data_IF_927094800662
#
_entry.id   IF_927094800662
#
_cell.length_a   1.000
_cell.length_b   1.000
_cell.length_c   1.000
_cell.angle_alpha   90.00
_cell.angle_beta   90.00
_cell.angle_gamma   90.00
#
_symmetry.space_group_name_H-M   'P 1'
#
loop_
_entity.id
_entity.type
_entity.pdbx_description
1 polymer ?
#
# COMPACT_ATOMS: atom_id res chain seq x y z
N UNK A 1 14.35 4.45 86.43
CA UNK A 1 13.43 4.47 85.42
C UNK A 1 13.44 4.81 83.79
N UNK A 2 13.46 3.50 83.08
CA UNK A 2 13.42 3.73 81.69
C UNK A 2 12.14 3.04 80.61
N UNK A 3 11.31 4.04 79.98
CA UNK A 3 10.75 3.68 79.02
C UNK A 3 11.26 3.70 77.33
N UNK A 4 11.16 2.29 77.46
CA UNK A 4 11.50 2.27 75.83
C UNK A 4 10.42 2.25 75.11
N UNK A 5 10.27 2.86 73.97
CA UNK A 5 8.98 2.96 73.09
C UNK A 5 9.37 2.12 71.75
N UNK A 6 8.68 0.95 71.59
CA UNK A 6 8.38 -0.08 70.62
C UNK A 6 7.94 0.91 69.81
N UNK A 7 8.26 0.92 68.45
CA UNK A 7 7.45 1.13 67.16
C UNK A 7 6.64 -0.16 66.63
N UNK A 8 5.78 -0.04 66.56
CA UNK A 8 4.58 -0.96 65.72
C UNK A 8 5.09 -0.94 64.31
N UNK A 9 5.63 -1.63 63.51
CA UNK A 9 5.63 -0.88 61.76
C UNK A 9 4.42 -1.66 61.26
N UNK A 10 3.39 -1.11 61.32
CA UNK A 10 2.20 -1.75 60.59
C UNK A 10 2.53 -2.59 59.02
N UNK A 11 1.95 -3.74 59.90
CA UNK A 11 2.55 -5.00 58.39
C UNK A 11 1.57 -4.92 57.89
N UNK A 12 0.66 -4.16 56.95
CA UNK A 12 -0.43 -3.47 56.05
C UNK A 12 0.64 -2.74 54.86
N UNK A 13 2.07 -2.12 55.12
CA UNK A 13 3.17 -1.14 54.05
C UNK A 13 3.28 -2.58 53.37
N UNK A 14 3.90 -3.67 54.18
CA UNK A 14 4.82 -4.91 53.33
C UNK A 14 3.66 -5.67 52.61
N UNK A 15 2.54 -5.47 52.49
CA UNK A 15 1.68 -6.36 51.26
C UNK A 15 1.57 -5.78 50.29
N UNK A 16 1.30 -4.21 50.29
CA UNK A 16 0.79 -3.42 49.06
C UNK A 16 2.12 -3.02 48.20
N UNK A 17 3.91 -3.48 48.54
CA UNK A 17 4.70 -3.70 48.26
C UNK A 17 4.99 -4.61 46.54
N UNK A 18 4.49 -5.74 47.50
CA UNK A 18 4.24 -6.82 46.20
C UNK A 18 3.09 -6.33 45.19
N UNK A 19 1.65 -5.37 45.50
CA UNK A 19 1.05 -5.68 44.21
C UNK A 19 1.24 -4.68 43.25
N UNK A 20 2.55 -3.99 43.46
CA UNK A 20 2.59 -2.54 42.72
C UNK A 20 3.83 -3.30 41.56
N UNK A 21 4.27 -4.11 42.28
CA UNK A 21 5.31 -5.32 41.41
C UNK A 21 4.71 -5.76 40.50
N UNK A 22 3.54 -6.26 40.62
CA UNK A 22 2.37 -7.30 40.21
C UNK A 22 1.91 -6.57 39.14
N UNK A 23 1.42 -5.01 39.10
CA UNK A 23 0.06 -4.37 38.62
C UNK A 23 1.60 -3.90 37.68
N UNK A 24 2.72 -3.73 37.35
CA UNK A 24 4.01 -3.37 36.74
C UNK A 24 3.97 -4.33 35.61
N UNK A 25 3.94 -5.66 36.27
CA UNK A 25 4.55 -6.68 35.30
C UNK A 25 2.99 -7.01 34.24
N UNK A 26 1.93 -7.20 34.98
CA UNK A 26 0.93 -6.84 34.10
C UNK A 26 0.71 -5.84 33.07
N UNK A 27 0.88 -4.45 33.14
CA UNK A 27 0.77 -3.63 32.81
C UNK A 27 2.44 -3.99 31.44
N UNK A 28 3.17 -4.11 31.78
CA UNK A 28 4.54 -4.63 30.84
C UNK A 28 3.81 -5.56 30.02
N UNK A 29 3.51 -6.70 30.26
CA UNK A 29 3.13 -7.83 29.69
C UNK A 29 2.06 -7.57 28.46
N UNK A 30 0.63 -6.20 29.33
CA UNK A 30 -0.38 -5.51 28.25
C UNK A 30 0.40 -4.49 27.24
N UNK A 31 1.53 -4.01 27.52
CA UNK A 31 2.06 -3.82 26.27
C UNK A 31 2.45 -4.67 25.13
N UNK A 32 2.61 -6.19 25.47
CA UNK A 32 3.35 -6.65 24.54
C UNK A 32 2.06 -7.20 23.73
N UNK A 33 1.05 -7.38 23.96
CA UNK A 33 -0.08 -7.72 23.37
C UNK A 33 -1.42 -7.58 22.32
N UNK A 34 -0.21 -6.49 21.78
CA UNK A 34 -0.85 -5.88 20.53
C UNK A 34 0.20 -5.56 19.31
N UNK A 35 1.06 -5.98 19.48
CA UNK A 35 2.31 -5.76 17.83
C UNK A 35 1.61 -6.40 16.53
N UNK A 36 0.96 -5.51 15.82
CA UNK A 36 -0.02 -5.65 14.81
C UNK A 36 1.40 -5.37 13.65
N UNK A 37 1.50 -7.09 13.01
CA UNK A 37 2.24 -6.89 11.56
C UNK A 37 1.31 -6.96 10.48
N UNK A 38 1.85 -5.53 9.74
CA UNK A 38 0.45 -5.31 8.69
C UNK A 38 1.64 -5.13 7.41
N UNK A 39 1.56 -5.84 6.36
CA UNK A 39 2.26 -5.58 4.81
C UNK A 39 2.28 -4.12 4.49
N UNK A 40 3.28 -3.69 3.45
CA UNK A 40 3.35 -2.35 3.00
C UNK A 40 1.48 -1.90 2.74
N UNK A 41 1.83 -0.51 2.80
CA UNK A 41 0.22 -0.30 2.51
C UNK A 41 0.99 1.57 1.36
N UNK A 42 0.57 1.56 0.60
CA UNK A 42 0.47 3.14 -0.09
C UNK A 42 -0.89 4.32 0.34
N UNK A 43 -0.64 5.50 0.52
CA UNK A 43 -1.11 6.66 0.54
C UNK A 43 -1.88 6.51 -0.39
N UNK A 44 -1.07 6.39 -1.81
CA UNK A 44 -1.12 6.99 -3.28
C UNK A 44 -2.14 5.40 -3.78
N UNK A 45 -3.70 5.28 -3.68
CA UNK A 45 -3.84 3.88 -3.86
C UNK A 45 -4.22 3.70 -5.41
N UNK A 46 -4.73 4.60 -5.86
CA UNK A 46 -4.30 4.78 -7.69
C UNK A 46 -3.25 4.37 -8.10
N UNK A 47 -1.67 5.03 -7.01
CA UNK A 47 -0.89 4.41 -8.12
C UNK A 47 -0.08 3.35 -7.76
N UNK A 48 -1.02 2.32 -6.75
CA UNK A 48 -0.28 1.01 -6.34
C UNK A 48 -1.22 -0.09 -6.67
N UNK A 49 -1.90 0.04 -8.00
CA UNK A 49 -3.13 -1.14 -8.21
C UNK A 49 -2.67 -2.39 -7.97
N UNK A 50 -1.19 -2.88 -8.34
CA UNK A 50 -1.29 -4.28 -8.38
C UNK A 50 -0.69 -4.85 -6.88
N UNK A 51 -0.50 -3.63 -6.13
CA UNK A 51 -0.57 -4.17 -4.65
C UNK A 51 -2.19 -4.46 -4.05
N UNK A 52 -3.02 -3.63 -4.95
CA UNK A 52 -4.48 -3.96 -4.18
C UNK A 52 -4.89 -5.17 -4.92
N UNK A 53 -5.10 -5.55 -6.21
CA UNK A 53 -5.35 -6.67 -6.73
C UNK A 53 -4.71 -7.36 -7.66
N UNK A 54 -3.96 -8.56 -8.24
CA UNK A 54 -3.49 -8.85 -9.17
C UNK A 54 -4.53 -9.26 -10.51
N UNK A 55 -5.49 -8.76 -10.26
CA UNK A 55 -6.53 -8.78 -11.32
C UNK A 55 -6.41 -7.34 -12.22
N UNK A 56 -5.53 -6.26 -11.71
CA UNK A 56 -5.63 -4.75 -12.12
C UNK A 56 -4.27 -4.94 -13.05
N UNK A 57 -4.04 -6.02 -13.47
CA UNK A 57 -2.72 -6.04 -14.23
C UNK A 57 -3.30 -6.18 -15.56
N UNK A 58 -2.74 -5.30 -16.53
CA UNK A 58 -3.30 -4.73 -17.85
C UNK A 58 -4.67 -4.75 -17.98
N UNK A 59 -5.62 -4.31 -17.11
CA UNK A 59 -6.74 -4.00 -16.86
C UNK A 59 -6.96 -1.94 -16.43
N UNK A 60 -6.40 -1.36 -17.42
CA UNK A 60 -6.52 -0.07 -17.71
C UNK A 60 -6.78 0.41 -19.23
N UNK A 61 -6.94 1.80 -19.28
CA UNK A 61 -7.23 2.08 -20.36
C UNK A 61 -5.72 2.40 -21.08
N UNK A 62 -4.93 1.88 -21.97
CA UNK A 62 -3.61 1.57 -22.12
C UNK A 62 -2.95 0.20 -22.58
N UNK A 63 -1.87 0.46 -23.61
CA UNK A 63 -1.40 -0.81 -23.26
C UNK A 63 0.10 -1.02 -22.61
N UNK A 64 0.36 -0.37 -22.15
CA UNK A 64 1.67 -0.28 -21.18
C UNK A 64 1.55 0.90 -20.25
N UNK A 65 2.17 0.14 -18.48
CA UNK A 65 1.91 1.40 -17.58
C UNK A 65 3.29 0.67 -16.72
N UNK A 66 3.88 1.73 -16.49
CA UNK A 66 5.13 1.74 -15.36
C UNK A 66 4.81 2.50 -14.34
N UNK A 67 5.03 2.21 -13.10
CA UNK A 67 4.78 3.21 -11.89
C UNK A 67 5.89 3.00 -10.62
N UNK A 68 6.63 4.50 -10.36
CA UNK A 68 7.53 3.97 -8.94
C UNK A 68 6.89 4.77 -8.28
N UNK A 69 7.20 4.37 -6.85
CA UNK A 69 6.71 4.86 -5.87
C UNK A 69 7.60 4.87 -4.55
N UNK A 70 7.89 6.42 -4.10
CA UNK A 70 8.80 6.23 -3.09
C UNK A 70 7.87 7.00 -1.35
N UNK A 71 7.77 5.86 -0.72
CA UNK A 71 7.41 6.30 0.43
C UNK A 71 8.36 6.63 1.62
N UNK A 72 7.93 7.50 2.65
CA UNK A 72 8.97 7.48 3.85
C UNK A 72 7.87 7.87 4.83
N UNK A 73 7.87 7.25 6.29
CA UNK A 73 7.34 7.14 6.76
C UNK A 73 8.01 7.17 8.42
N UNK A 74 7.09 8.17 9.34
CA UNK A 74 7.72 8.59 10.89
C UNK A 74 9.27 8.40 10.48
N UNK A 75 9.60 10.01 9.79
CA UNK A 75 11.13 10.06 9.55
C UNK A 75 10.93 11.26 11.33
N UNK A 76 10.41 11.50 11.68
CA UNK A 76 10.65 11.80 13.21
C UNK A 76 10.85 10.91 14.47
N UNK A 77 10.99 10.09 13.83
CA UNK A 77 11.43 9.09 15.04
C UNK A 77 12.81 8.30 14.47
N UNK A 78 13.51 9.04 14.01
CA UNK A 78 15.06 8.84 13.75
C UNK A 78 15.26 7.72 12.77
N UNK A 79 14.81 6.70 12.90
CA UNK A 79 14.49 5.40 12.26
C UNK A 79 13.66 5.32 11.15
N UNK A 80 13.24 6.12 9.78
CA UNK A 80 12.16 6.36 8.99
C UNK A 80 11.92 4.93 8.45
N UNK A 81 10.67 4.35 8.69
CA UNK A 81 10.38 3.37 7.20
C UNK A 81 10.50 3.60 5.65
N UNK A 82 11.11 3.16 5.05
CA UNK A 82 11.87 3.38 3.79
C UNK A 82 11.04 2.47 2.85
N UNK A 83 10.62 2.51 1.67
CA UNK A 83 9.62 1.60 0.60
C UNK A 83 9.44 2.43 -0.21
N UNK A 84 10.31 1.45 -1.33
CA UNK A 84 10.23 2.04 -2.63
C UNK A 84 9.57 0.61 -3.55
N UNK A 85 8.99 0.75 -4.43
CA UNK A 85 8.05 0.15 -5.41
C UNK A 85 8.51 0.33 -6.44
N UNK A 86 8.62 -0.56 -7.71
CA UNK A 86 8.12 -0.72 -8.97
C UNK A 86 7.35 -1.47 -9.17
N UNK A 87 6.15 -0.89 -10.29
CA UNK A 87 4.87 -2.16 -10.65
C UNK A 87 4.94 -1.58 -12.52
N UNK A 88 5.20 -2.58 -13.21
CA UNK A 88 5.31 -2.43 -14.43
C UNK A 88 4.15 -3.69 -14.96
N UNK A 89 3.25 -3.22 -16.51
CA UNK A 89 2.14 -4.03 -16.61
C UNK A 89 1.77 -3.63 -17.80
N UNK A 90 1.32 -4.68 -18.63
CA UNK A 90 0.41 -4.36 -20.13
C UNK A 90 -0.44 -5.44 -20.17
N UNK A 91 -1.32 -4.83 -21.36
CA UNK A 91 -1.93 -6.23 -22.10
C UNK A 91 -1.54 -6.37 -23.89
N UNK A 92 -1.85 -7.89 -23.31
CA UNK A 92 -1.25 -8.59 -24.76
C UNK A 92 -2.69 -9.16 -25.70
N UNK A 93 -2.27 -9.19 -26.95
CA UNK A 93 -3.29 -9.31 -27.83
C UNK A 93 -4.44 -8.35 -27.82
N UNK A 94 -4.42 -7.23 -27.67
CA UNK A 94 -5.67 -6.35 -27.10
C UNK A 94 -5.89 -5.64 -28.18
N UNK A 95 -6.43 -6.46 -28.91
CA UNK A 95 -7.46 -6.36 -30.38
C UNK A 95 -9.04 -5.36 -30.73
N UNK A 96 -9.35 -4.94 -31.13
CA UNK A 96 -10.37 -4.03 -31.37
C UNK A 96 -11.44 -4.78 -31.63
N UNK A 97 -11.16 -5.99 -32.67
CA UNK A 97 -11.69 -7.28 -32.55
C UNK A 97 -12.20 -8.63 -31.28
N UNK A 98 -11.52 -8.53 -30.17
CA UNK A 98 -11.49 -9.57 -29.71
C UNK A 98 -11.99 -8.79 -28.35
N UNK A 99 -13.22 -9.59 -27.58
CA UNK A 99 -13.57 -9.15 -26.51
C UNK A 99 -12.79 -9.86 -25.46
N UNK A 100 -11.46 -10.66 -25.59
CA UNK A 100 -10.82 -11.06 -24.48
C UNK A 100 -9.22 -10.69 -24.48
N UNK A 101 -8.57 -10.87 -23.66
CA UNK A 101 -7.07 -10.56 -23.85
C UNK A 101 -6.46 -10.79 -22.16
N UNK A 102 -5.07 -11.08 -22.31
CA UNK A 102 -4.36 -11.30 -21.24
C UNK A 102 -3.84 -9.76 -20.67
N UNK A 103 -3.59 -9.59 -19.64
CA UNK A 103 -2.52 -8.88 -19.14
C UNK A 103 -1.36 -9.58 -18.45
N UNK A 104 -0.01 -9.07 -18.55
CA UNK A 104 0.93 -9.77 -17.82
C UNK A 104 1.91 -8.37 -17.09
N UNK A 105 2.34 -8.66 -15.27
CA UNK A 105 3.02 -7.35 -15.47
C UNK A 105 4.06 -8.05 -14.00
N UNK A 106 5.22 -6.87 -13.66
CA UNK A 106 6.31 -7.47 -12.81
C UNK A 106 5.90 -6.44 -11.42
N UNK A 107 5.85 -6.97 -10.52
CA UNK A 107 6.01 -5.86 -9.23
C UNK A 107 7.33 -6.73 -8.60
N UNK A 108 7.68 -5.01 -7.78
CA UNK A 108 9.02 -4.93 -6.94
C UNK A 108 8.80 -4.16 -6.07
N UNK A 109 9.37 -4.72 -4.75
CA UNK A 109 9.06 -3.44 -3.89
C UNK A 109 10.17 -4.05 -2.39
N UNK A 110 10.81 -2.79 -2.15
CA UNK A 110 11.98 -2.96 -0.91
C UNK A 110 11.77 -2.10 0.16
N UNK A 111 11.30 -2.66 1.16
CA UNK A 111 10.48 -2.19 2.72
C UNK A 111 12.02 -2.19 3.74
N UNK A 112 11.96 -0.79 4.18
CA UNK A 112 13.44 -1.01 4.77
C UNK A 112 13.23 -0.25 6.52
N UNK A 113 13.36 -0.95 7.16
CA UNK A 113 12.47 0.00 8.95
C UNK A 113 13.44 -0.44 9.45
N UNK A 114 13.30 0.75 10.51
CA UNK A 114 13.82 0.39 12.28
C UNK A 114 15.77 0.75 11.92
N UNK A 115 16.65 0.42 13.19
CA UNK A 115 18.04 0.40 13.32
C UNK A 115 18.75 -0.61 13.05
N UNK A 116 17.83 -1.55 12.78
CA UNK A 116 18.61 -3.45 12.08
C UNK A 116 18.29 -3.12 10.76
N UNK A 117 17.94 -2.38 9.75
CA UNK A 117 17.57 -2.11 8.64
C UNK A 117 16.82 -3.39 8.37
N UNK A 118 16.22 -3.62 9.12
CA UNK A 118 14.98 -5.19 8.44
C UNK A 118 14.66 -4.71 6.88
N UNK A 119 14.91 -5.22 6.62
CA UNK A 119 14.42 -5.36 5.01
C UNK A 119 13.38 -6.37 4.30
N UNK A 120 12.47 -5.96 4.19
CA UNK A 120 11.54 -6.99 2.77
C UNK A 120 11.40 -6.76 1.15
N UNK A 121 12.60 -7.43 0.22
CA UNK A 121 12.37 -7.71 -0.80
C UNK A 121 11.65 -8.53 -1.41
N UNK A 122 10.66 -8.11 -2.08
CA UNK A 122 9.47 -8.48 -2.76
C UNK A 122 9.69 -9.11 -4.65
N UNK A 123 9.59 -9.95 -5.03
CA UNK A 123 10.07 -9.78 -7.21
C UNK A 123 9.03 -10.78 -7.14
N UNK A 124 7.76 -9.99 -7.85
CA UNK A 124 6.25 -11.05 -8.15
C UNK A 124 6.16 -10.81 -9.66
N UNK A 125 5.35 -11.82 -9.97
CA UNK A 125 4.58 -11.83 -11.34
C UNK A 125 3.61 -12.05 -11.55
N UNK A 126 2.95 -10.88 -11.83
CA UNK A 126 0.92 -11.10 -12.32
C UNK A 126 0.66 -11.45 -13.61
N UNK A 127 -0.22 -12.18 -13.51
CA UNK A 127 -0.79 -12.49 -15.27
C UNK A 127 -2.06 -12.26 -14.69
N UNK A 128 -3.00 -11.85 -15.94
CA UNK A 128 -4.38 -11.93 -15.70
C UNK A 128 -4.75 -12.19 -17.27
N UNK A 129 -6.79 -12.77 -16.82
CA UNK A 129 -7.32 -12.51 -18.58
C UNK A 129 -8.50 -11.50 -17.98
N UNK A 130 -8.80 -11.03 -18.95
CA UNK A 130 -9.69 -10.03 -19.43
C UNK A 130 -10.50 -10.42 -19.91
N UNK A 131 -11.74 -10.07 -19.94
CA UNK A 131 -12.77 -10.15 -21.25
C UNK A 131 -14.08 -8.73 -21.10
N UNK A 132 -13.85 -8.64 -21.85
CA UNK A 132 -15.05 -7.38 -22.33
C UNK A 132 -16.19 -7.42 -22.15
N UNK A 133 -17.31 -7.50 -21.36
CA UNK A 133 -18.51 -7.89 -21.35
C UNK A 133 -20.14 -7.41 -22.40
N UNK A 134 -19.06 -6.18 -22.31
CA UNK A 134 -20.14 -4.98 -22.89
C UNK A 134 -18.96 -3.98 -23.60
N UNK A 135 -19.39 -3.06 -24.30
CA UNK A 135 -18.99 -1.99 -25.05
C UNK A 135 -18.34 -0.95 -23.43
N UNK A 136 -19.21 -1.38 -22.47
CA UNK A 136 -19.29 -0.15 -21.62
C UNK A 136 -18.75 -0.76 -19.94
N UNK A 137 -18.62 -2.39 -20.15
CA UNK A 137 -18.15 -3.54 -18.70
C UNK A 137 -16.97 -4.05 -19.35
N UNK A 138 -16.12 -4.17 -18.50
CA UNK A 138 -15.39 -5.29 -18.49
C UNK A 138 -15.12 -6.23 -16.95
N UNK A 139 -14.32 -7.47 -17.35
CA UNK A 139 -14.16 -8.09 -15.97
C UNK A 139 -12.64 -8.50 -16.16
N UNK A 140 -12.15 -8.91 -15.27
CA UNK A 140 -11.21 -9.66 -14.80
C UNK A 140 -10.39 -10.63 -13.72
N UNK A 141 -9.77 -11.57 -14.15
CA UNK A 141 -9.16 -12.51 -13.19
C UNK A 141 -7.67 -12.38 -13.03
N UNK A 142 -7.09 -12.16 -12.08
CA UNK A 142 -5.75 -12.06 -11.98
C UNK A 142 -4.60 -13.44 -10.90
N UNK A 143 -3.88 -13.26 -10.99
CA UNK A 143 -2.76 -14.28 -10.40
C UNK A 143 -1.21 -13.58 -9.86
N UNK A 144 -1.10 -13.87 -8.90
CA UNK A 144 0.33 -13.17 -8.50
C UNK A 144 1.02 -14.58 -8.24
N UNK A 145 2.53 -13.99 -8.08
CA UNK A 145 3.54 -15.17 -7.70
C UNK A 145 4.88 -14.75 -7.79
N UNK A 146 5.18 -15.06 -6.62
CA UNK A 146 7.14 -14.52 -6.63
C UNK A 146 7.09 -14.71 -5.43
N UNK A 147 9.07 -14.82 -5.36
CA UNK A 147 10.12 -14.58 -3.87
C UNK A 147 9.71 -12.76 -2.96
N UNK A 148 9.55 -13.65 -2.15
CA UNK A 148 10.07 -12.67 -0.72
C UNK A 148 11.10 -12.82 0.21
N UNK A 149 12.19 -12.09 0.51
CA UNK A 149 13.09 -11.92 1.23
C UNK A 149 13.33 -11.14 2.38
N UNK A 150 13.43 -11.58 3.16
CA UNK A 150 13.26 -10.80 4.50
C UNK A 150 14.96 -11.34 4.89
N UNK A 151 15.54 -9.62 5.19
CA UNK A 151 16.61 -9.69 6.09
C UNK A 151 16.63 -8.82 7.03
N UNK A 152 17.39 -9.03 7.87
CA UNK A 152 17.91 -8.03 9.22
C UNK A 152 19.47 -7.64 9.65
N UNK A 153 19.79 -6.76 9.67
CA UNK A 153 21.58 -6.18 9.73
C UNK A 153 21.49 -6.34 11.05
N UNK A 154 21.71 -7.70 11.86
CA UNK A 154 22.05 -7.29 13.12
C UNK A 154 22.99 -6.72 14.08
N UNK A 155 24.20 -6.69 12.91
CA UNK A 155 25.71 -5.71 13.09
C UNK A 155 25.14 -4.28 13.62
N UNK A 156 24.29 -4.28 12.92
CA UNK A 156 23.87 -2.51 13.14
C UNK A 156 23.66 -2.08 14.34
N UNK A 157 22.97 -3.32 15.00
CA UNK A 157 22.27 -3.43 16.64
C UNK A 157 23.13 -3.33 17.70
N UNK A 158 23.10 -2.68 19.04
CA UNK A 158 23.87 -2.54 20.24
C UNK A 158 23.13 -3.66 21.08
N UNK A 159 23.82 -4.54 21.98
CA UNK A 159 23.15 -5.56 22.68
C UNK A 159 23.39 -4.96 24.13
N UNK A 160 22.95 -5.34 25.44
CA UNK A 160 22.96 -5.47 26.37
C UNK A 160 24.61 -5.85 26.97
N UNK A 161 25.24 -6.69 26.19
CA UNK A 161 26.87 -7.08 26.81
C UNK A 161 27.44 -6.17 25.89
N UNK A 162 27.42 -5.73 25.21
CA UNK A 162 28.04 -4.51 25.16
C UNK A 162 28.44 -3.09 25.52
N UNK A 163 27.79 -2.77 26.58
CA UNK A 163 27.95 -1.66 27.42
C UNK A 163 28.70 -2.21 28.31
N UNK A 164 29.76 -1.43 28.42
CA UNK A 164 30.47 -1.74 29.53
C UNK A 164 31.29 -1.29 30.92
N UNK A 165 29.81 -0.36 30.87
CA UNK A 165 29.10 0.26 32.17
C UNK A 165 29.08 1.77 32.20
N UNK A 166 29.60 2.69 31.17
CA UNK A 166 30.59 3.79 30.94
C UNK A 166 29.40 4.36 29.54
N UNK A 167 29.88 3.18 28.53
CA UNK A 167 29.15 3.31 27.01
C UNK A 167 29.31 1.79 26.33
N UNK A 168 28.62 2.25 25.45
CA UNK A 168 28.47 1.05 23.92
C UNK A 168 29.61 0.72 23.43
N UNK A 169 30.37 -0.25 23.37
CA UNK A 169 31.54 -0.65 22.89
C UNK A 169 31.53 -1.86 21.83
N UNK A 170 31.08 -1.77 20.31
CA UNK A 170 30.83 -2.27 19.43
C UNK A 170 32.19 -3.49 18.93
N UNK A 171 33.07 -3.12 19.71
CA UNK A 171 33.98 -4.23 20.21
C UNK A 171 34.06 -5.43 20.74
N UNK A 172 32.62 -4.99 22.14
CA UNK A 172 32.36 -6.67 22.50
C UNK A 172 32.04 -7.16 21.62
N UNK A 173 31.75 -8.71 22.38
CA UNK A 173 30.56 -9.64 22.15
C UNK A 173 29.33 -9.37 22.39
N UNK A 174 28.59 -9.45 21.39
CA UNK A 174 27.59 -9.55 21.11
C UNK A 174 26.48 -10.41 22.20
N UNK A 175 27.28 -11.63 22.35
CA UNK A 175 26.37 -12.80 23.09
C UNK A 175 24.97 -13.32 22.72
N UNK A 176 25.17 -12.97 21.34
CA UNK A 176 23.73 -13.36 20.33
C UNK A 176 24.23 -14.23 19.47
N UNK A 177 23.18 -15.06 19.20
CA UNK A 177 23.47 -16.15 17.92
C UNK A 177 22.92 -15.56 16.41
N UNK A 178 23.68 -15.07 15.70
CA UNK A 178 23.34 -14.40 14.81
C UNK A 178 23.17 -15.39 13.22
N UNK A 179 22.80 -16.69 13.35
CA UNK A 179 22.84 -17.78 12.39
C UNK A 179 21.72 -17.44 11.45
N UNK A 180 20.64 -16.49 11.48
CA UNK A 180 19.54 -16.52 11.27
C UNK A 180 19.43 -15.17 10.95
N UNK A 181 19.85 -14.70 9.20
CA UNK A 181 20.33 -13.10 9.01
C UNK A 181 18.50 -13.06 7.88
N UNK A 182 18.68 -14.19 7.26
CA UNK A 182 18.18 -13.88 5.87
C UNK A 182 16.89 -15.08 5.82
N UNK A 183 15.62 -15.32 4.91
CA UNK A 183 15.14 -16.04 4.91
C UNK A 183 14.20 -15.69 3.74
N UNK A 184 13.63 -16.80 2.49
CA UNK A 184 12.83 -16.41 1.54
C UNK A 184 12.01 -17.17 1.50
N UNK A 185 10.71 -16.90 1.10
CA UNK A 185 9.39 -17.78 0.60
C UNK A 185 9.02 -17.11 -0.19
N UNK A 186 7.85 -18.05 -1.22
CA UNK A 186 7.47 -17.88 -1.89
C UNK A 186 5.87 -17.55 -1.62
N UNK A 187 5.04 -16.52 -2.47
CA UNK A 187 4.17 -15.89 -1.78
C UNK A 187 3.58 -15.89 -3.40
N UNK A 188 1.99 -16.30 -2.84
CA UNK A 188 0.84 -16.29 -3.97
C UNK A 188 -0.41 -15.50 -3.81
N UNK A 189 -0.81 -15.10 -4.62
CA UNK A 189 -2.01 -13.97 -4.62
C UNK A 189 -3.06 -14.49 -5.97
N UNK A 190 -4.36 -14.11 -5.80
CA UNK A 190 -5.53 -14.11 -7.03
C UNK A 190 -6.30 -12.70 -6.59
N UNK A 191 -6.77 -12.01 -7.44
CA UNK A 191 -7.74 -11.27 -7.54
C UNK A 191 -8.78 -11.06 -8.89
N UNK A 192 -9.90 -10.31 -8.38
CA UNK A 192 -10.79 -9.88 -9.27
C UNK A 192 -10.98 -8.70 -9.50
N UNK A 193 -11.56 -8.21 -10.64
CA UNK A 193 -11.73 -6.81 -10.95
C UNK A 193 -12.57 -6.79 -11.71
N UNK A 194 -13.57 -5.58 -11.74
CA UNK A 194 -14.85 -5.33 -13.28
C UNK A 194 -15.02 -3.62 -12.69
N UNK A 195 -14.94 -3.52 -14.16
CA UNK A 195 -15.09 -2.07 -14.40
C UNK A 195 -16.32 -1.54 -15.81
N UNK A 196 -16.75 -0.70 -15.05
CA UNK A 196 -17.98 0.06 -15.83
C UNK A 196 -17.26 1.34 -16.29
N UNK A 197 -18.00 1.81 -17.84
CA UNK A 197 -17.34 3.44 -18.00
C UNK A 197 -18.49 3.31 -19.28
N UNK A 198 -19.08 4.97 -18.74
CA UNK A 198 -20.04 5.57 -19.92
C UNK A 198 -19.15 6.11 -21.21
N UNK A 199 -18.06 5.99 -21.02
CA UNK A 199 -17.45 6.78 -21.95
C UNK A 199 -18.21 6.97 -23.76
N UNK A 200 -19.20 7.66 -23.66
CA UNK A 200 -19.46 8.08 -24.79
C UNK A 200 -18.85 9.11 -25.73
N UNK A 201 -18.42 8.31 -26.89
CA UNK A 201 -18.05 9.46 -27.78
C UNK A 201 -19.17 10.22 -28.48
N UNK A 202 -19.41 11.22 -27.76
CA UNK A 202 -20.15 12.40 -28.47
C UNK A 202 -19.25 13.93 -29.05
N UNK A 203 -19.99 14.37 -29.71
CA UNK A 203 -19.44 15.25 -30.35
C UNK A 203 -19.50 16.71 -29.71
N UNK A 204 -19.95 16.55 -28.51
CA UNK A 204 -20.16 17.90 -27.45
C UNK A 204 -19.77 16.65 -26.05
N UNK A 205 -18.73 17.66 -25.58
CA UNK A 205 -18.37 16.77 -23.88
C UNK A 205 -18.31 15.40 -23.78
N UNK A 206 -17.68 15.10 -23.90
CA UNK A 206 -17.83 13.60 -22.87
C UNK A 206 -17.99 13.73 -21.71
N UNK A 207 -18.68 13.37 -21.17
CA UNK A 207 -19.00 13.12 -19.66
C UNK A 207 -18.53 11.67 -19.12
N UNK A 208 -17.38 11.42 -18.88
CA UNK A 208 -17.02 10.14 -18.30
C UNK A 208 -17.75 9.52 -16.89
N UNK A 209 -18.58 8.67 -16.81
CA UNK A 209 -18.98 8.12 -15.27
C UNK A 209 -18.28 7.00 -15.59
N UNK A 210 -17.85 6.45 -14.63
CA UNK A 210 -16.69 4.67 -14.34
C UNK A 210 -17.27 4.79 -12.95
N UNK A 211 -16.89 3.18 -13.07
CA UNK A 211 -16.34 2.88 -11.28
C UNK A 211 -15.82 1.35 -11.65
N UNK A 212 -14.82 1.11 -10.74
CA UNK A 212 -14.16 -0.29 -10.83
C UNK A 212 -13.65 -0.27 -9.54
N UNK A 213 -14.40 -1.77 -9.24
CA UNK A 213 -14.27 -2.52 -8.01
C UNK A 213 -12.86 -3.98 -8.17
N UNK A 214 -12.77 -4.21 -7.25
CA UNK A 214 -11.54 -4.79 -7.05
C UNK A 214 -11.54 -6.18 -5.98
N UNK A 215 -11.22 -7.03 -5.47
CA UNK A 215 -10.67 -7.69 -5.31
C UNK A 215 -9.41 -8.51 -5.32
N UNK A 216 -8.70 -8.27 -4.18
CA UNK A 216 -7.41 -9.49 -3.86
C UNK A 216 -7.16 -10.23 -2.67
N UNK A 217 -6.35 -11.28 -2.79
CA UNK A 217 -6.33 -12.11 -1.85
C UNK A 217 -4.56 -12.45 -1.71
N UNK A 218 -4.08 -12.13 -1.03
CA UNK A 218 -2.21 -12.45 -1.05
C UNK A 218 -2.06 -13.01 -0.17
N UNK A 219 -0.99 -13.78 -0.22
CA UNK A 219 -0.60 -14.78 0.79
C UNK A 219 -1.49 -16.09 1.16
N UNK A 220 -2.16 -16.36 0.04
CA UNK A 220 -3.17 -17.73 0.22
C UNK A 220 -2.51 -19.15 0.36
N UNK A 221 -1.07 -19.29 0.24
CA UNK A 221 -0.58 -20.12 0.81
C UNK A 221 -0.02 -20.00 1.88
N UNK A 222 0.05 -19.27 3.09
CA UNK A 222 0.04 -19.33 4.21
C UNK A 222 1.19 -19.50 4.34
N UNK A 223 2.49 -18.79 3.33
CA UNK A 223 3.72 -19.18 3.76
C UNK A 223 4.70 -19.32 5.23
N UNK A 224 5.88 -19.59 5.33
CA UNK A 224 6.50 -19.92 6.69
C UNK A 224 7.58 -18.58 6.34
N UNK A 225 6.68 -17.89 7.44
CA UNK A 225 7.69 -16.53 7.26
C UNK A 225 8.16 -16.05 8.78
N UNK A 226 9.49 -17.37 8.92
CA UNK A 226 10.25 -16.78 10.13
C UNK A 226 11.36 -17.37 10.18
N UNK A 227 12.93 -16.12 11.01
CA UNK A 227 14.15 -16.17 10.62
C UNK A 227 14.42 -17.64 11.71
N UNK A 228 13.80 -18.36 12.46
CA UNK A 228 13.97 -19.24 13.05
C UNK A 228 13.90 -20.68 12.37
N UNK A 229 14.11 -22.03 12.20
CA UNK A 229 13.36 -23.00 11.69
C UNK A 229 12.48 -23.25 12.97
N UNK A 230 12.54 -23.13 13.99
CA UNK A 230 11.87 -23.70 15.38
C UNK A 230 10.16 -22.97 15.35
N UNK A 231 10.02 -22.08 14.47
CA UNK A 231 8.89 -21.18 14.77
C UNK A 231 8.19 -21.77 13.34
N UNK A 232 6.68 -21.88 13.43
CA UNK A 232 5.62 -22.51 12.34
C UNK A 232 4.96 -21.02 12.41
N UNK A 233 5.21 -19.95 13.03
CA UNK A 233 4.78 -18.70 12.10
C UNK A 233 4.38 -18.67 10.60
N UNK A 234 3.04 -18.62 10.41
CA UNK A 234 2.35 -18.16 8.95
C UNK A 234 2.21 -17.34 8.75
N UNK A 235 2.28 -17.01 7.66
CA UNK A 235 1.82 -15.39 7.05
C UNK A 235 0.34 -14.98 7.02
N UNK A 236 -0.61 -14.54 7.57
CA UNK A 236 -1.77 -14.72 7.42
C UNK A 236 -2.06 -13.83 6.08
N UNK A 237 -3.14 -14.75 5.38
CA UNK A 237 -3.81 -14.30 3.96
C UNK A 237 -4.16 -12.67 4.47
N UNK A 238 -4.09 -12.00 3.53
CA UNK A 238 -4.38 -10.05 3.54
C UNK A 238 -5.33 -9.98 2.17
N UNK A 239 -6.46 -9.93 2.70
CA UNK A 239 -7.54 -9.51 2.16
C UNK A 239 -8.06 -8.13 1.31
N UNK A 240 -8.12 -7.61 0.22
CA UNK A 240 -8.26 -6.36 0.19
C UNK A 240 -9.40 -6.12 -0.64
N UNK A 241 -10.65 -5.22 -0.34
CA UNK A 241 -11.54 -4.16 -1.07
C UNK A 241 -11.61 -3.07 -1.62
N UNK A 242 -11.29 -2.81 -2.84
CA UNK A 242 -11.56 -1.59 -3.61
C UNK A 242 -12.77 -1.23 -4.28
N UNK A 243 -12.89 -0.27 -4.22
CA UNK A 243 -13.76 0.47 -5.15
C UNK A 243 -13.50 2.33 -4.95
N UNK A 244 -13.47 2.50 -6.85
CA UNK A 244 -13.50 3.57 -7.16
C UNK A 244 -14.61 3.78 -8.07
N UNK A 245 -14.51 5.49 -7.93
CA UNK A 245 -15.39 5.61 -9.10
C UNK A 245 -15.16 7.50 -9.76
N UNK A 246 -15.45 7.50 -11.04
CA UNK A 246 -14.46 8.85 -11.56
C UNK A 246 -16.10 9.55 -12.53
N UNK A 247 -16.14 10.47 -11.88
CA UNK A 247 -17.21 11.49 -12.24
C UNK A 247 -17.78 12.86 -12.69
N UNK A 248 -17.49 13.00 -13.80
CA UNK A 248 -17.31 14.36 -14.54
C UNK A 248 -18.74 15.30 -14.37
N UNK A 249 -18.35 16.07 -14.06
CA UNK A 249 -19.16 17.21 -13.75
C UNK A 249 -19.52 17.84 -14.95
N UNK A 250 -21.14 18.04 -15.04
CA UNK A 250 -21.75 18.31 -16.38
C UNK A 250 -21.53 20.12 -16.38
N UNK A 251 -21.08 19.95 -17.63
CA UNK A 251 -20.56 21.84 -17.83
C UNK A 251 -19.73 22.53 -17.90
N UNK A 252 -18.51 22.05 -16.75
CA UNK A 252 -17.11 22.28 -15.89
C UNK A 252 -16.31 21.06 -16.57
N UNK A 253 -15.09 21.95 -16.26
CA UNK A 253 -13.52 20.97 -16.30
C UNK A 253 -13.43 20.18 -15.60
N UNK A 254 -14.79 19.87 -14.51
CA UNK A 254 -14.00 19.35 -12.96
C UNK A 254 -14.44 18.01 -12.90
N UNK A 255 -13.81 17.33 -12.22
CA UNK A 255 -14.03 16.08 -12.21
C UNK A 255 -13.64 15.15 -10.64
N UNK A 256 -14.72 14.53 -9.79
CA UNK A 256 -14.52 13.72 -8.90
C UNK A 256 -14.16 12.69 -8.69
N UNK A 257 -13.19 11.68 -7.97
CA UNK A 257 -13.10 10.29 -7.93
C UNK A 257 -12.86 9.84 -6.32
N UNK A 258 -14.16 9.58 -6.29
CA UNK A 258 -14.15 8.66 -4.62
C UNK A 258 -13.45 7.90 -4.81
N UNK A 259 -12.91 7.35 -4.01
CA UNK A 259 -12.19 6.13 -3.28
C UNK A 259 -12.24 5.39 -2.29
N UNK A 260 -12.44 4.03 -2.20
CA UNK A 260 -12.40 2.82 -0.37
C UNK A 260 -12.07 1.77 -1.12
N UNK A 261 -10.89 1.83 -0.02
CA UNK A 261 -10.09 0.52 -0.06
C UNK A 261 -9.77 0.22 1.60
N UNK A 262 -10.78 -1.11 1.89
CA UNK A 262 -10.70 -2.07 3.01
C UNK A 262 -9.75 -3.33 3.00
N UNK A 263 -8.71 -3.33 3.93
CA UNK A 263 -7.62 -4.17 3.89
C UNK A 263 -8.03 -5.25 5.27
N UNK A 264 -7.86 -6.30 4.63
CA UNK A 264 -8.13 -7.31 6.63
C UNK A 264 -6.48 -8.07 6.28
N UNK A 265 -5.78 -8.48 7.14
CA UNK A 265 -4.53 -9.02 7.30
C UNK A 265 -4.97 -9.95 8.98
N UNK A 266 -4.96 -10.88 9.58
CA UNK A 266 -5.41 -11.00 10.52
C UNK A 266 -4.09 -10.75 11.67
N UNK A 267 -4.22 -9.97 12.59
CA UNK A 267 -5.09 -9.65 13.18
C UNK A 267 -5.51 -8.15 13.43
N UNK A 268 -4.60 -7.64 12.03
CA UNK A 268 -5.10 -6.31 11.30
C UNK A 268 -6.47 -5.82 10.37
N UNK A 269 -6.62 -5.02 10.62
CA UNK A 269 -7.39 -4.46 9.36
C UNK A 269 -6.93 -3.00 8.88
N UNK A 270 -7.69 -2.79 8.03
CA UNK A 270 -7.48 -0.55 7.54
C UNK A 270 -8.85 -0.68 6.61
N UNK A 271 -9.01 0.48 7.22
CA UNK A 271 -10.02 1.12 6.28
C UNK A 271 -9.70 2.81 5.38
N UNK A 272 -9.41 2.71 4.44
CA UNK A 272 -9.15 4.00 3.79
C UNK A 272 -9.77 4.51 2.78
N UNK A 273 -10.72 5.42 3.20
CA UNK A 273 -11.54 6.48 1.62
C UNK A 273 -10.83 7.53 2.07
N UNK A 274 -11.39 8.42 0.67
CA UNK A 274 -11.32 9.12 0.33
C UNK A 274 -11.85 9.93 -1.06
N UNK A 275 -11.89 11.28 -1.25
CA UNK A 275 -11.62 11.67 -3.13
C UNK A 275 -10.66 12.61 -3.74
N UNK A 276 -10.71 12.69 -4.85
CA UNK A 276 -9.91 13.53 -5.20
C UNK A 276 -11.29 14.15 -6.28
N UNK A 277 -10.65 16.29 -6.27
CA UNK A 277 -11.79 16.62 -7.12
C UNK A 277 -10.56 17.09 -8.34
N UNK A 278 -10.98 16.70 -9.58
CA UNK A 278 -9.66 17.11 -10.81
C UNK A 278 -10.05 18.11 -11.56
N UNK A 279 -9.22 18.95 -11.93
CA UNK A 279 -9.96 20.32 -12.72
C UNK A 279 -8.79 19.74 -14.18
N UNK A 280 -9.57 19.39 -15.39
CA UNK A 280 -8.88 19.60 -16.50
C UNK A 280 -8.15 21.14 -17.05
N UNK A 281 -7.37 21.48 -17.53
CA UNK A 281 -6.83 22.43 -18.47
C UNK A 281 -7.19 22.34 -20.29
N UNK A 282 -7.01 21.12 -20.58
CA UNK A 282 -7.66 21.04 -22.06
C UNK A 282 -8.18 19.65 -21.74
N UNK A 283 -8.76 19.31 -22.72
CA UNK A 283 -9.59 18.05 -23.11
C UNK A 283 -8.86 17.01 -23.98
N UNK A 284 -7.74 17.57 -24.32
CA UNK A 284 -7.01 16.64 -25.45
C UNK A 284 -7.60 16.69 -26.96
N UNK A 285 -6.86 15.88 -27.84
CA UNK A 285 -7.16 15.83 -29.18
C UNK A 285 -7.94 14.72 -29.37
N UNK A 286 -9.05 14.39 -30.03
CA UNK A 286 -9.81 12.77 -29.77
C UNK A 286 -9.27 12.25 -31.37
N UNK A 287 -9.15 13.08 -32.45
CA UNK A 287 -8.98 12.62 -33.71
C UNK A 287 -7.69 12.68 -34.29
N UNK A 288 -6.73 13.29 -33.53
CA UNK A 288 -5.39 13.20 -33.84
C UNK A 288 -4.34 13.17 -33.48
N UNK A 289 -5.01 12.76 -31.65
CA UNK A 289 -4.24 12.19 -30.88
C UNK A 289 -3.27 13.34 -29.96
N UNK A 290 -2.90 14.39 -30.75
CA UNK A 290 -1.71 14.95 -30.41
C UNK A 290 -1.62 15.67 -29.36
N UNK A 291 -2.97 15.87 -28.91
CA UNK A 291 -2.89 17.08 -27.34
C UNK A 291 -3.11 15.93 -26.46
N UNK A 292 -2.64 15.67 -25.51
CA UNK A 292 -2.91 15.11 -24.18
C UNK A 292 -4.15 15.76 -23.39
N UNK A 293 -4.87 15.23 -23.01
CA UNK A 293 -5.56 15.67 -21.79
C UNK A 293 -4.88 15.82 -20.24
N UNK A 294 -4.72 17.33 -20.04
CA UNK A 294 -4.05 17.78 -18.72
C UNK A 294 -4.91 18.18 -17.86
N UNK A 295 -4.44 17.75 -16.54
CA UNK A 295 -5.26 18.00 -15.58
C UNK A 295 -4.61 17.74 -14.13
N UNK A 296 -4.56 18.39 -13.40
CA UNK A 296 -4.51 18.76 -12.42
C UNK A 296 -5.47 18.59 -10.84
N UNK A 297 -4.85 17.43 -9.87
CA UNK A 297 -6.27 17.22 -9.11
C UNK A 297 -5.64 17.73 -7.19
N UNK A 298 -6.59 17.48 -6.42
CA UNK A 298 -6.64 17.60 -5.07
C UNK A 298 -7.10 16.31 -4.77
N UNK A 299 -6.26 15.69 -3.63
CA UNK A 299 -7.23 14.84 -3.13
C UNK A 299 -7.55 14.81 -1.24
N UNK A 300 -7.99 14.37 -0.79
CA UNK A 300 -8.19 14.25 0.78
C UNK A 300 -8.87 12.66 0.86
N UNK A 301 -7.94 11.85 2.12
CA UNK A 301 -8.25 11.17 2.27
C UNK A 301 -8.29 10.91 4.04
N UNK A 302 -9.00 9.72 4.13
CA UNK A 302 -8.84 9.60 5.72
C UNK A 302 -8.64 7.61 6.04
N UNK A 303 -7.84 7.70 6.63
CA UNK A 303 -7.05 6.19 7.19
C UNK A 303 -7.86 6.34 8.56
N UNK A 304 -8.44 5.32 9.03
CA UNK A 304 -9.18 4.88 10.07
C UNK A 304 -8.54 4.50 11.43
N UNK A 305 -8.12 5.80 11.80
CA UNK A 305 -7.54 5.43 12.99
C UNK A 305 -5.89 6.09 13.31
N UNK A 306 -5.61 6.01 12.17
CA UNK A 306 -4.16 6.51 12.07
C UNK A 306 -3.80 7.53 11.15
N UNK A 307 -4.69 8.22 9.86
CA UNK A 307 -4.19 9.22 9.20
C UNK A 307 -4.76 10.20 8.36
N UNK A 308 -4.96 11.68 8.56
CA UNK A 308 -5.35 12.07 7.45
C UNK A 308 -4.51 12.10 6.26
N UNK A 309 -4.63 12.40 4.64
CA UNK A 309 -4.04 12.19 3.90
C UNK A 309 -4.47 13.15 3.01
N UNK A 310 -3.48 14.32 3.01
CA UNK A 310 -3.73 15.15 1.37
C UNK A 310 -3.05 14.68 0.49
N UNK A 311 -3.28 15.24 -1.25
CA UNK A 311 -2.62 14.42 -2.03
C UNK A 311 -2.86 15.60 -3.51
N UNK A 312 -1.88 15.60 -4.13
CA UNK A 312 -1.59 16.65 -4.88
C UNK A 312 -1.11 15.71 -6.13
N UNK A 313 -2.22 15.84 -7.47
CA UNK A 313 -1.83 14.65 -8.54
C UNK A 313 -1.22 15.34 -10.34
N UNK A 314 -0.51 15.76 -10.96
CA UNK A 314 -0.53 16.24 -12.12
C UNK A 314 -0.77 15.23 -13.05
N UNK A 315 -1.55 15.05 -14.15
CA UNK A 315 -1.81 13.93 -15.03
C UNK A 315 -1.56 14.98 -16.76
N UNK A 316 -0.17 14.76 -16.94
CA UNK A 316 0.08 14.88 -17.95
C UNK A 316 -0.47 13.77 -19.82
N UNK A 317 -1.36 13.34 -19.47
CA UNK A 317 -1.63 12.06 -20.26
C UNK A 317 -0.72 10.93 -20.33
N UNK A 318 0.52 11.22 -20.61
CA UNK A 318 0.82 9.71 -20.78
C UNK A 318 2.11 9.69 -19.48
N UNK A 319 2.03 11.00 -19.04
CA UNK A 319 2.95 11.12 -17.27
C UNK A 319 2.26 11.75 -16.25
N UNK A 320 2.06 10.81 -15.28
CA UNK A 320 1.24 11.76 -13.74
C UNK A 320 2.65 11.58 -12.90
N UNK A 321 2.63 12.58 -11.99
CA UNK A 321 3.37 12.75 -10.48
C UNK A 321 1.99 12.99 -9.69
N UNK A 322 2.77 12.08 -8.52
CA UNK A 322 1.32 12.30 -7.27
C UNK A 322 2.15 12.37 -6.09
N UNK A 323 2.06 13.64 -5.61
CA UNK A 323 2.45 13.61 -3.83
C UNK A 323 1.56 13.44 -2.80
N UNK A 324 1.48 13.10 -1.79
CA UNK A 324 1.10 12.70 -0.59
C UNK A 324 1.48 13.34 0.63
N UNK A 325 1.35 13.74 1.54
CA UNK A 325 1.63 13.93 2.55
C UNK A 325 0.30 13.18 3.70
N UNK A 326 1.13 11.87 4.92
CA UNK A 326 0.22 11.81 5.77
C UNK A 326 0.20 12.63 7.14
N UNK A 327 -0.81 13.11 7.69
CA UNK A 327 -0.89 13.80 8.80
C UNK A 327 -1.50 12.49 10.02
N UNK A 328 -0.31 12.62 11.01
CA UNK A 328 -0.50 11.13 11.93
C UNK A 328 -1.72 11.68 13.49
N UNK A 329 -2.67 11.14 13.33
CA UNK A 329 -3.99 11.45 14.22
C UNK A 329 -3.73 10.14 15.48
N UNK A 330 -3.13 8.99 15.09
CA UNK A 330 -3.20 7.79 16.20
C UNK A 330 -2.49 8.06 17.45
N UNK A 331 -2.19 6.62 18.44
CA UNK A 331 -1.68 7.06 19.26
C UNK A 331 0.26 7.60 19.15
N UNK A 332 0.39 7.41 17.71
CA UNK A 332 1.70 7.59 17.39
C UNK A 332 1.95 9.35 17.64
N UNK A 333 0.56 10.35 17.02
CA UNK A 333 1.27 11.53 17.35
C UNK A 333 2.05 11.90 17.63
N UNK A 334 1.76 11.46 19.53
CA UNK A 334 3.15 12.18 20.27
C UNK A 334 4.19 11.45 20.45
N UNK A 335 4.58 10.58 18.86
CA UNK A 335 6.45 10.52 19.32
C UNK A 335 6.97 11.14 17.98
N UNK A 336 5.67 11.14 16.90
CA UNK A 336 5.92 11.76 15.53
C UNK A 336 6.04 13.28 15.59
N UNK A 337 5.05 13.84 16.35
CA UNK A 337 4.60 15.14 16.44
C UNK A 337 3.64 15.49 15.65
N UNK A 338 3.06 14.93 15.27
CA UNK A 338 1.84 14.54 14.09
C UNK A 338 2.57 14.29 12.60
N UNK A 339 3.81 14.23 12.11
CA UNK A 339 4.43 13.62 11.05
C UNK A 339 3.85 12.74 10.94
N UNK A 340 3.36 11.85 10.06
CA UNK A 340 2.99 10.82 9.40
C UNK A 340 4.05 10.12 8.52
N UNK A 341 3.90 10.44 6.91
CA UNK A 341 4.68 10.43 6.29
C UNK A 341 4.79 11.16 4.78
N UNK A 342 5.27 10.74 3.56
CA UNK A 342 5.43 11.33 2.89
C UNK A 342 5.32 10.59 1.41
N UNK A 343 4.96 10.16 0.23
CA UNK A 343 4.94 9.41 -1.22
C UNK A 343 4.80 10.21 -1.89
N UNK A 344 5.65 9.72 -3.05
CA UNK A 344 5.77 10.74 -4.33
C UNK A 344 5.99 9.39 -5.29
N UNK A 345 4.45 9.83 -6.20
CA UNK A 345 4.73 8.60 -7.50
C UNK A 345 4.87 9.34 -8.87
N UNK A 346 5.60 8.37 -9.51
CA UNK A 346 5.81 8.62 -10.99
C UNK A 346 4.87 7.42 -12.01
N UNK A 347 4.24 7.68 -13.05
CA UNK A 347 3.27 7.02 -13.60
C UNK A 347 3.31 7.46 -15.01
N UNK A 348 4.28 6.30 -16.07
CA UNK A 348 4.35 6.46 -17.18
C UNK A 348 3.12 5.75 -17.99
N UNK A 349 2.22 5.59 -19.00
CA UNK A 349 1.59 5.09 -19.56
C UNK A 349 1.63 4.98 -21.12
N UNK A 350 1.49 4.17 -21.87
CA UNK A 350 1.37 3.94 -23.33
C UNK A 350 -0.36 4.09 -23.39
N UNK A 351 -0.93 5.31 -24.19
CA UNK A 351 -1.80 5.41 -23.98
C UNK A 351 -2.49 4.98 -25.58
N UNK A 352 -3.88 4.19 -24.94
CA UNK A 352 -4.80 3.49 -26.81
C UNK A 352 -6.11 3.60 -26.42
N UNK A 353 -6.77 3.37 -26.94
CA UNK A 353 -8.10 2.94 -26.67
C UNK A 353 -8.41 1.59 -26.04
N UNK A 354 -7.66 0.55 -25.39
CA UNK A 354 -7.38 -0.58 -25.12
C UNK A 354 -8.45 -1.18 -24.19
N UNK A 355 -8.84 -0.68 -23.36
CA UNK A 355 -10.13 -1.63 -22.62
C UNK A 355 -11.71 -1.55 -23.51
N UNK A 356 -12.06 -0.43 -23.97
CA UNK A 356 -13.46 -0.74 -24.49
C UNK A 356 -13.24 0.39 -25.88
N UNK A 357 -12.31 -0.66 -26.33
CA UNK A 357 -12.30 0.07 -28.01
C UNK A 357 -13.81 0.06 -28.98
N UNK A 358 -14.14 1.13 -29.41
CA UNK A 358 -14.94 1.12 -30.37
C UNK A 358 -14.56 0.86 -31.21
N UNK A 359 -15.37 0.05 -32.36
CA UNK A 359 -15.39 0.25 -33.77
C UNK A 359 -15.47 1.68 -34.08
N UNK A 360 -14.57 2.04 -34.51
CA UNK A 360 -15.19 3.64 -35.21
C UNK A 360 -15.78 3.14 -36.29
N UNK A 361 -17.37 3.35 -36.81
CA UNK A 361 -18.06 3.47 -37.68
C UNK A 361 -17.97 4.09 -38.61
N UNK A 362 -16.79 4.60 -38.76
CA UNK A 362 -16.19 5.61 -40.43
C UNK A 362 -15.22 4.79 -40.82
N UNK A 363 -16.08 4.22 -41.69
CA UNK A 363 -15.82 2.76 -42.89
C UNK A 363 -17.31 2.16 -43.46
N UNK A 364 -17.74 3.08 -43.79
CA UNK A 364 -18.86 2.93 -44.91
C UNK A 364 -19.47 3.71 -45.75
N UNK A 365 -18.99 4.58 -46.12
CA UNK A 365 -19.21 5.62 -47.21
C UNK A 365 -18.16 5.54 -48.29
N UNK A 366 -18.58 4.56 -49.32
CA UNK A 366 -17.91 4.62 -50.50
C UNK A 366 -19.14 3.37 -51.33
#
# INVERSE_FOLDING_TARGET
>A
MRYLKNHHICPALLKMKNYSSFIYVVLFVAMFANMKAQDIHFSQIQESPLFISPAYTGFFNGYFRAIANYRNQWSAMGNPFKTMALQVDGGFFKNKRRNAFLGGGLTVYNDVAGSANFSILSVGLNVSGIVRLSKTSAFGIGMYGGPITSNANYPKLLFSQQFNGEKFDEKLPTGENFAFRKFTYTDVGVGLAYEYSTKKISEERDYVTSFRLGVGAYHINAPKASFTNQSDYRLPARFTFHATGLFDIKGTPVSIMPNILYQIQKPASELYLGTHAFYRFNNGTKITGEKKEIKAGLGIYYRNKDAFVAQLMFDMGSFAVNLSYDYNISTYKIATKGTGGYEISLRYNILGDALFAQKSEYRNTK
#
